data_IF_783075693689
#
_entry.id   IF_783075693689
#
_cell.length_a   1.000
_cell.length_b   1.000
_cell.length_c   1.000
_cell.angle_alpha   90.00
_cell.angle_beta   90.00
_cell.angle_gamma   90.00
#
_symmetry.space_group_name_H-M   'P 1'
#
loop_
_entity.id
_entity.type
_entity.pdbx_description
1 polymer ?
#
# COMPACT_ATOMS: atom_id res chain seq x y z
N UNK A 1 -13.37 -0.29 5.08
CA UNK A 1 -14.30 -1.87 4.25
C UNK A 1 -15.86 -1.52 4.29
N UNK A 2 -16.22 -1.18 5.76
CA UNK A 2 -17.54 -0.91 5.84
C UNK A 2 -17.71 0.32 4.68
N UNK A 3 -17.38 1.31 4.22
CA UNK A 3 -17.70 2.53 4.01
C UNK A 3 -17.40 1.92 2.18
N UNK A 4 -16.69 1.00 1.88
CA UNK A 4 -16.68 0.53 0.79
C UNK A 4 -18.01 -0.24 0.11
N UNK A 5 -18.51 -1.11 1.59
CA UNK A 5 -19.70 -2.16 0.83
C UNK A 5 -20.78 -0.92 0.85
N UNK A 6 -21.11 -0.31 1.76
CA UNK A 6 -22.11 0.95 2.01
C UNK A 6 -22.28 1.70 0.61
N UNK A 7 -20.93 2.14 -0.03
CA UNK A 7 -20.93 2.53 -1.28
C UNK A 7 -21.26 2.00 -2.26
N UNK A 8 -20.69 0.36 -2.82
CA UNK A 8 -21.44 -0.79 -3.34
C UNK A 8 -22.87 -0.91 -3.30
N UNK A 9 -23.20 -0.41 -2.30
CA UNK A 9 -24.93 -1.24 -2.12
C UNK A 9 -25.69 0.59 -2.31
N UNK A 10 -25.06 1.41 -2.64
CA UNK A 10 -25.72 3.01 -2.94
C UNK A 10 -25.82 2.92 -4.24
N UNK A 11 -24.38 2.62 -4.78
CA UNK A 11 -24.63 2.66 -6.34
C UNK A 11 -25.23 1.61 -6.98
N UNK A 12 -25.28 0.36 -6.11
CA UNK A 12 -26.25 -0.42 -6.77
C UNK A 12 -28.02 0.02 -7.24
N UNK A 13 -27.95 1.02 -5.74
CA UNK A 13 -29.89 1.13 -5.74
C UNK A 13 -29.98 2.45 -6.64
N UNK A 14 -28.71 2.89 -7.34
CA UNK A 14 -28.61 4.31 -7.97
C UNK A 14 -30.14 3.81 -9.27
N UNK A 15 -30.65 5.14 -9.00
CA UNK A 15 -32.27 4.73 -10.41
C UNK A 15 -31.83 5.69 -11.63
N UNK A 16 -30.45 5.06 -12.37
CA UNK A 16 -30.43 5.60 -13.68
C UNK A 16 -30.18 4.49 -14.53
N UNK A 17 -30.75 5.26 -15.49
CA UNK A 17 -30.85 3.93 -16.65
C UNK A 17 -29.80 2.82 -17.07
N UNK A 18 -30.38 1.73 -17.88
CA UNK A 18 -29.02 0.79 -17.92
C UNK A 18 -28.33 1.23 -19.63
N UNK A 19 -26.57 0.32 -19.12
CA UNK A 19 -25.64 1.02 -19.75
C UNK A 19 -26.04 1.00 -21.36
N UNK A 20 -27.26 -0.34 -21.74
CA UNK A 20 -27.65 -0.21 -23.21
C UNK A 20 -28.52 0.74 -23.58
N UNK A 21 -28.91 1.24 -22.33
CA UNK A 21 -30.28 2.62 -22.78
C UNK A 21 -29.68 3.96 -22.80
N UNK A 22 -28.67 3.86 -21.75
CA UNK A 22 -27.51 5.33 -22.17
C UNK A 22 -27.03 5.57 -23.62
N UNK A 23 -26.72 4.06 -24.20
CA UNK A 23 -25.86 3.92 -25.56
C UNK A 23 -27.11 4.60 -26.52
N UNK A 24 -28.31 3.71 -26.52
CA UNK A 24 -28.96 3.78 -27.70
C UNK A 24 -29.58 5.34 -27.59
N UNK A 25 -29.39 6.13 -26.08
CA UNK A 25 -29.62 7.77 -26.47
C UNK A 25 -28.44 8.46 -26.82
N UNK A 26 -26.99 8.08 -26.44
CA UNK A 26 -26.11 8.68 -27.22
C UNK A 26 -25.99 8.25 -29.01
N UNK A 27 -26.29 7.31 -29.35
CA UNK A 27 -26.71 7.34 -30.69
C UNK A 27 -27.27 7.39 -31.65
N UNK A 28 -28.62 8.17 -30.82
CA UNK A 28 -29.97 9.04 -31.48
C UNK A 28 -29.23 10.68 -30.98
N UNK A 29 -27.72 10.97 -30.81
CA UNK A 29 -28.10 12.67 -30.35
C UNK A 29 -26.96 12.63 -31.08
N UNK A 30 -27.06 13.88 -32.53
CA UNK A 30 -25.74 14.16 -33.48
C UNK A 30 -24.78 14.55 -32.75
N UNK A 31 -23.45 14.38 -33.38
CA UNK A 31 -22.32 14.68 -32.88
C UNK A 31 -21.93 16.34 -32.58
N UNK A 32 -22.78 17.01 -33.32
CA UNK A 32 -22.42 18.78 -32.95
C UNK A 32 -23.25 19.16 -31.53
N UNK A 33 -23.91 17.97 -30.98
CA UNK A 33 -24.29 18.50 -29.66
C UNK A 33 -23.80 17.95 -28.77
N UNK A 34 -22.70 18.74 -28.71
CA UNK A 34 -21.61 18.80 -27.57
C UNK A 34 -21.81 18.73 -26.01
N UNK A 35 -23.11 19.42 -25.74
CA UNK A 35 -23.93 19.78 -24.19
C UNK A 35 -24.45 18.70 -24.15
N UNK A 36 -25.13 17.55 -25.30
CA UNK A 36 -26.50 16.60 -24.64
C UNK A 36 -25.28 15.59 -24.61
N UNK A 37 -24.05 15.45 -25.66
CA UNK A 37 -23.39 14.26 -25.30
C UNK A 37 -22.53 13.86 -24.38
N UNK A 38 -22.43 15.22 -23.59
CA UNK A 38 -21.90 15.54 -22.55
C UNK A 38 -22.40 15.35 -21.00
N UNK A 39 -23.94 15.15 -21.12
CA UNK A 39 -24.77 14.29 -20.04
C UNK A 39 -24.90 13.39 -19.90
N UNK A 40 -25.06 12.98 -21.67
CA UNK A 40 -25.11 11.46 -21.50
C UNK A 40 -23.87 10.83 -21.31
N UNK A 41 -22.73 10.91 -21.23
CA UNK A 41 -21.66 10.23 -20.93
C UNK A 41 -21.62 10.63 -19.93
N UNK A 42 -21.96 11.41 -18.66
CA UNK A 42 -21.69 11.52 -17.15
C UNK A 42 -23.11 10.38 -16.74
N UNK A 43 -23.93 10.35 -17.73
CA UNK A 43 -25.03 9.25 -17.56
C UNK A 43 -24.45 8.11 -17.12
N UNK A 44 -23.91 7.86 -18.50
CA UNK A 44 -23.29 6.35 -18.83
C UNK A 44 -22.29 6.10 -18.01
N UNK A 45 -21.33 6.97 -17.28
CA UNK A 45 -20.51 6.46 -16.41
C UNK A 45 -21.40 6.16 -15.01
N UNK A 46 -22.56 6.38 -14.47
CA UNK A 46 -23.23 6.43 -13.58
C UNK A 46 -23.71 5.16 -13.90
N UNK A 47 -24.48 4.66 -15.02
CA UNK A 47 -24.72 3.67 -15.62
C UNK A 47 -24.03 2.26 -15.28
N UNK A 48 -22.25 2.76 -15.66
CA UNK A 48 -21.25 1.24 -15.61
C UNK A 48 -21.12 1.31 -14.20
N UNK A 49 -20.95 2.35 -13.63
CA UNK A 49 -21.02 2.24 -12.07
C UNK A 49 -21.80 1.47 -11.39
N UNK A 50 -23.23 1.98 -11.53
CA UNK A 50 -24.18 1.04 -11.19
C UNK A 50 -24.09 -0.56 -11.37
N UNK A 51 -23.89 -0.70 -12.84
CA UNK A 51 -23.70 -2.28 -13.39
C UNK A 51 -22.62 -3.19 -12.60
N UNK A 52 -21.42 -2.74 -12.35
CA UNK A 52 -20.46 -2.59 -11.57
C UNK A 52 -20.38 -3.29 -9.87
N UNK A 53 -21.68 -2.06 -9.37
CA UNK A 53 -21.67 -2.05 -8.24
C UNK A 53 -23.34 -3.10 -7.88
N UNK A 54 -23.73 -3.50 -8.81
CA UNK A 54 -24.80 -4.70 -9.11
C UNK A 54 -23.73 -5.95 -8.86
N UNK A 55 -23.11 -6.11 -9.88
CA UNK A 55 -21.88 -7.32 -9.82
C UNK A 55 -21.44 -7.74 -8.40
N UNK A 56 -20.78 -6.52 -7.76
CA UNK A 56 -20.24 -6.43 -6.43
C UNK A 56 -20.80 -6.81 -5.26
N UNK A 57 -22.32 -6.72 -5.42
CA UNK A 57 -23.15 -7.12 -3.80
C UNK A 57 -23.88 -8.21 -4.14
N UNK A 58 -23.24 -8.32 -2.35
CA UNK A 58 -23.58 -9.75 -1.60
C UNK A 58 -22.24 -10.07 -1.79
N UNK A 59 -21.35 -9.80 -3.17
CA UNK A 59 -19.73 -10.08 -3.14
C UNK A 59 -19.08 -10.02 -2.32
N UNK A 60 -18.80 -8.48 -2.65
CA UNK A 60 -18.00 -7.64 -1.92
C UNK A 60 -18.13 -7.63 -0.23
N UNK A 61 -16.67 -8.02 0.56
CA UNK A 61 -16.77 -8.48 1.86
C UNK A 61 -15.07 -7.72 2.33
N UNK A 62 -14.99 -7.61 3.67
CA UNK A 62 -13.87 -7.20 4.15
C UNK A 62 -12.66 -7.89 3.40
N UNK A 63 -13.18 -9.47 3.56
CA UNK A 63 -11.83 -9.99 2.88
C UNK A 63 -11.44 -9.72 1.64
N UNK A 64 -12.09 -9.25 -0.02
CA UNK A 64 -12.02 -8.36 -0.91
C UNK A 64 -11.03 -7.04 -0.64
N UNK A 65 -11.14 -6.38 0.14
CA UNK A 65 -10.60 -5.25 0.29
C UNK A 65 -9.83 -4.94 1.16
N UNK A 66 -9.66 -6.17 2.07
CA UNK A 66 -8.76 -6.30 3.54
C UNK A 66 -7.20 -5.59 2.72
N UNK A 67 -6.62 -6.55 1.82
CA UNK A 67 -5.46 -6.31 1.55
C UNK A 67 -5.13 -5.11 0.78
N UNK A 68 -6.19 -4.53 -0.09
CA UNK A 68 -5.80 -3.07 -0.53
C UNK A 68 -5.76 -2.42 0.42
N UNK A 69 -6.57 -2.31 1.45
CA UNK A 69 -6.76 -1.34 2.38
C UNK A 69 -5.10 -1.51 3.65
N UNK A 70 -4.50 -3.04 3.98
CA UNK A 70 -3.40 -2.59 4.44
C UNK A 70 -2.23 -2.32 3.42
N UNK A 71 -2.19 -2.46 2.27
CA UNK A 71 -1.23 -1.95 1.53
C UNK A 71 -1.19 -0.66 1.04
N UNK A 72 -2.16 -0.45 0.89
CA UNK A 72 -1.95 1.34 0.44
C UNK A 72 -1.33 2.40 1.42
N UNK A 73 -0.99 2.27 2.41
CA UNK A 73 -0.47 2.60 3.44
C UNK A 73 0.83 2.71 3.06
N UNK A 74 1.58 1.55 2.71
CA UNK A 74 2.96 1.43 1.76
C UNK A 74 3.09 1.75 0.64
N UNK A 75 2.09 2.28 -0.01
CA UNK A 75 2.57 3.58 -1.50
C UNK A 75 2.18 2.36 -2.73
N UNK A 76 0.89 1.16 -1.97
CA UNK A 76 0.07 0.85 -3.26
C UNK A 76 -0.25 1.89 -4.18
N UNK A 77 -0.20 1.92 -5.57
CA UNK A 77 -0.90 2.27 -6.43
C UNK A 77 -2.14 1.92 -6.97
N UNK A 78 -2.96 2.60 -7.54
CA UNK A 78 -4.39 2.32 -8.14
C UNK A 78 -3.83 1.29 -8.86
N UNK A 79 -3.17 0.72 -10.34
CA UNK A 79 -2.61 -0.25 -10.70
C UNK A 79 -2.60 -1.51 -10.06
N UNK A 80 -2.05 -1.38 -8.81
CA UNK A 80 -1.68 -2.63 -7.46
C UNK A 80 -2.82 -2.78 -6.91
N UNK A 81 -3.52 -1.97 -5.98
CA UNK A 81 -5.27 -1.84 -5.62
C UNK A 81 -5.76 -2.59 -6.37
N UNK A 82 -5.92 -2.31 -7.67
CA UNK A 82 -6.96 -3.10 -8.42
C UNK A 82 -6.67 -4.85 -8.57
N UNK A 83 -5.05 -4.97 -8.95
CA UNK A 83 -4.50 -6.09 -9.15
C UNK A 83 -5.05 -7.18 -7.79
N UNK A 84 -4.93 -6.85 -7.06
CA UNK A 84 -4.78 -6.75 -5.34
C UNK A 84 -6.76 -7.54 -5.08
N UNK A 85 -7.64 -6.64 -5.54
CA UNK A 85 -8.98 -7.09 -5.41
C UNK A 85 -9.28 -7.88 -6.63
N UNK A 86 -8.63 -8.14 -7.91
CA UNK A 86 -9.04 -8.66 -8.87
C UNK A 86 -8.89 -9.91 -8.77
N UNK A 87 -7.81 -10.07 -7.78
CA UNK A 87 -6.54 -11.16 -7.39
C UNK A 87 -8.22 -12.33 -6.00
N UNK A 88 -9.07 -11.76 -5.20
CA UNK A 88 -9.58 -11.75 -4.00
C UNK A 88 -10.80 -12.04 -4.88
N UNK A 89 -11.55 -11.22 -5.79
CA UNK A 89 -12.74 -11.30 -7.05
C UNK A 89 -12.64 -13.01 -7.70
N UNK A 90 -11.56 -12.86 -8.50
CA UNK A 90 -11.55 -14.07 -8.35
C UNK A 90 -11.42 -15.65 -7.66
N UNK A 91 -10.43 -15.24 -6.18
CA UNK A 91 -10.72 -16.28 -5.24
C UNK A 91 -11.82 -16.64 -5.05
N UNK A 92 -12.99 -15.80 -4.71
CA UNK A 92 -14.74 -15.81 -4.32
C UNK A 92 -15.22 -16.48 -5.36
N UNK A 93 -15.37 -16.48 -6.72
CA UNK A 93 -15.61 -16.24 -7.56
C UNK A 93 -15.39 -18.32 -8.02
N UNK A 94 -14.25 -18.33 -8.10
CA UNK A 94 -13.94 -19.97 -8.00
C UNK A 94 -14.48 -20.68 -6.74
N UNK A 95 -14.45 -20.19 -5.26
CA UNK A 95 -14.69 -21.12 -4.58
C UNK A 95 -16.42 -20.98 -4.37
N UNK A 96 -16.93 -20.05 -4.91
CA UNK A 96 -18.42 -20.06 -5.23
C UNK A 96 -18.97 -20.96 -6.30
N UNK A 97 -17.79 -21.77 -7.02
CA UNK A 97 -18.28 -22.45 -7.72
C UNK A 97 -18.33 -21.80 -9.25
N UNK A 98 -18.13 -21.03 -9.62
CA UNK A 98 -18.33 -20.14 -11.14
C UNK A 98 -17.08 -20.67 -11.93
N UNK A 99 -17.54 -21.23 -13.41
CA UNK A 99 -16.46 -21.02 -14.43
C UNK A 99 -16.29 -19.92 -14.79
N UNK A 100 -14.64 -19.54 -14.58
CA UNK A 100 -13.86 -18.36 -15.22
C UNK A 100 -14.31 -18.79 -16.77
N UNK A 101 -14.93 -17.74 -17.16
CA UNK A 101 -15.01 -17.71 -18.69
C UNK A 101 -14.56 -15.90 -19.26
N UNK A 102 -14.45 -15.71 -20.25
CA UNK A 102 -13.63 -14.52 -20.88
C UNK A 102 -14.91 -13.35 -20.77
N UNK A 103 -16.06 -13.92 -20.36
CA UNK A 103 -17.02 -12.46 -20.00
C UNK A 103 -16.94 -12.47 -18.27
N UNK A 104 -16.82 -13.47 -17.62
CA UNK A 104 -16.80 -13.37 -16.26
C UNK A 104 -15.68 -12.65 -16.22
N UNK A 105 -14.10 -12.68 -16.18
CA UNK A 105 -12.91 -11.90 -16.61
C UNK A 105 -13.33 -10.47 -16.77
N UNK A 106 -13.78 -10.10 -17.68
CA UNK A 106 -14.02 -9.20 -18.22
C UNK A 106 -15.13 -8.30 -17.14
N UNK A 107 -15.89 -8.76 -16.56
CA UNK A 107 -16.75 -8.29 -15.36
C UNK A 107 -15.80 -8.08 -14.16
N UNK A 108 -15.38 -9.26 -13.51
CA UNK A 108 -14.08 -8.99 -12.63
C UNK A 108 -13.11 -7.87 -13.24
N UNK A 109 -13.20 -7.56 -14.11
CA UNK A 109 -11.94 -6.64 -14.77
C UNK A 109 -12.47 -5.25 -14.10
N UNK A 110 -13.67 -4.79 -14.85
CA UNK A 110 -14.50 -3.94 -14.88
C UNK A 110 -14.78 -3.53 -13.25
N UNK A 111 -15.23 -4.53 -12.49
CA UNK A 111 -15.62 -4.73 -10.97
C UNK A 111 -14.26 -4.30 -9.85
N UNK A 112 -12.90 -4.82 -10.12
CA UNK A 112 -12.15 -4.53 -9.92
C UNK A 112 -11.36 -2.99 -10.08
N UNK A 113 -11.65 -2.38 -11.12
CA UNK A 113 -11.34 -1.15 -11.05
C UNK A 113 -12.43 -0.29 -10.46
N UNK A 114 -13.74 -0.38 -10.79
CA UNK A 114 -14.54 0.17 -9.78
C UNK A 114 -14.48 0.01 -8.27
N UNK A 115 -13.86 -1.03 -7.42
CA UNK A 115 -13.94 -1.32 -6.69
C UNK A 115 -12.56 -0.87 -5.85
N UNK A 116 -11.58 -0.80 -6.47
CA UNK A 116 -10.39 -0.30 -6.30
C UNK A 116 -10.13 1.59 -6.07
N UNK A 117 -11.09 2.09 -7.07
CA UNK A 117 -11.40 3.97 -7.09
C UNK A 117 -12.37 4.42 -5.70
N UNK A 118 -13.63 3.36 -5.28
CA UNK A 118 -14.12 3.57 -4.10
C UNK A 118 -13.55 3.02 -2.56
N UNK A 119 -12.53 1.50 -2.88
CA UNK A 119 -11.78 1.54 -1.77
C UNK A 119 -10.71 3.07 -1.52
N UNK A 120 -9.93 3.20 -2.61
CA UNK A 120 -9.08 4.59 -2.19
C UNK A 120 -9.53 5.84 -2.14
N UNK A 121 -10.64 6.15 -2.66
CA UNK A 121 -11.58 7.19 -2.39
C UNK A 121 -12.02 7.43 -0.91
N UNK A 122 -12.19 5.89 -0.57
CA UNK A 122 -12.81 5.67 0.89
C UNK A 122 -11.40 6.26 2.26
N UNK A 123 -10.43 5.86 1.48
CA UNK A 123 -9.26 6.08 2.09
C UNK A 123 -8.94 7.75 2.47
N UNK A 124 -9.44 8.16 1.68
CA UNK A 124 -9.68 9.94 2.00
C UNK A 124 -8.22 10.45 2.40
N UNK A 125 -8.91 11.33 3.30
CA UNK A 125 -7.71 12.39 4.20
C UNK A 125 -7.27 11.72 5.93
N UNK A 126 -7.84 10.36 5.64
CA UNK A 126 -7.07 9.32 6.84
C UNK A 126 -5.53 9.16 6.85
N UNK A 127 -4.63 9.22 5.69
CA UNK A 127 -3.38 8.98 5.69
C UNK A 127 -2.92 10.27 4.37
N UNK A 128 -3.20 11.67 4.71
CA UNK A 128 -2.91 12.17 3.77
C UNK A 128 -1.22 13.06 4.63
N UNK A 129 -1.50 12.74 5.69
CA UNK A 129 0.37 12.68 6.63
C UNK A 129 0.73 11.46 6.40
N UNK A 130 0.70 10.45 6.09
CA UNK A 130 1.20 9.60 6.11
C UNK A 130 1.64 9.50 4.59
N UNK A 131 1.02 9.26 3.22
CA UNK A 131 1.51 9.57 2.08
C UNK A 131 2.22 10.84 1.51
N UNK A 132 2.47 12.12 2.96
CA UNK A 132 2.91 13.04 2.59
C UNK A 132 4.27 12.67 3.07
N UNK A 133 4.50 12.08 3.68
CA UNK A 133 5.88 11.05 4.43
C UNK A 133 6.20 10.49 3.23
N UNK A 134 5.51 9.65 3.13
CA UNK A 134 5.58 8.60 2.20
C UNK A 134 6.27 9.22 0.72
N UNK A 135 5.96 10.31 0.15
CA UNK A 135 6.18 10.40 -0.79
C UNK A 135 7.55 11.84 -0.31
N UNK A 136 7.86 12.13 0.96
CA UNK A 136 8.95 13.06 0.94
C UNK A 136 10.47 12.02 1.24
N UNK A 137 9.87 10.98 1.70
CA UNK A 137 10.95 9.71 1.64
C UNK A 137 11.08 9.24 0.32
N UNK A 138 10.73 9.08 -0.60
CA UNK A 138 10.20 8.57 -2.39
C UNK A 138 11.60 10.15 -3.39
N UNK A 139 10.98 10.65 -2.83
CA UNK A 139 12.12 11.97 -3.51
C UNK A 139 13.62 11.74 -3.06
N UNK A 140 13.33 11.52 -1.51
CA UNK A 140 15.04 11.61 -0.95
C UNK A 140 15.93 10.31 -1.54
N UNK A 141 15.02 9.28 -1.78
CA UNK A 141 15.63 8.29 -2.89
C UNK A 141 15.79 8.33 -3.93
N UNK A 142 14.79 9.29 -4.80
CA UNK A 142 15.58 9.42 -5.98
C UNK A 142 16.53 10.45 -6.08
N UNK A 143 16.67 11.57 -5.47
CA UNK A 143 17.86 12.32 -5.31
C UNK A 143 19.14 11.59 -5.14
N UNK A 144 19.05 10.43 -4.31
CA UNK A 144 20.54 9.50 -3.47
C UNK A 144 19.96 8.42 -5.03
N UNK A 145 19.18 8.25 -5.84
CA UNK A 145 19.64 7.61 -7.08
C UNK A 145 20.29 7.93 -7.81
N UNK A 146 19.91 9.75 -8.16
CA UNK A 146 20.61 10.41 -9.43
C UNK A 146 22.19 10.28 -9.17
N UNK A 147 22.76 10.61 -7.98
CA UNK A 147 24.21 10.12 -7.57
C UNK A 147 24.52 9.06 -8.13
N UNK A 148 24.00 7.93 -8.00
CA UNK A 148 24.48 6.67 -8.61
C UNK A 148 24.38 5.60 -7.39
N UNK A 149 24.47 6.07 -5.97
CA UNK A 149 24.30 5.37 -5.16
C UNK A 149 22.77 4.80 -4.76
N UNK A 150 23.17 3.41 -3.84
CA UNK A 150 21.45 2.95 -3.29
C UNK A 150 21.53 3.77 -2.06
N UNK A 151 20.00 3.78 -2.20
CA UNK A 151 19.54 4.36 -0.79
C UNK A 151 19.72 3.77 0.21
N UNK A 152 20.05 3.78 1.59
CA UNK A 152 20.82 3.09 2.64
C UNK A 152 20.86 4.25 3.99
N UNK A 153 20.19 3.83 5.09
CA UNK A 153 20.38 4.51 6.31
C UNK A 153 20.64 3.59 7.48
N UNK A 154 20.53 4.26 8.61
CA UNK A 154 20.58 3.87 9.74
C UNK A 154 19.54 3.51 10.28
N UNK A 155 18.84 2.43 11.21
CA UNK A 155 17.78 2.56 12.30
C UNK A 155 18.86 3.03 13.40
N UNK A 156 17.53 3.20 14.09
CA UNK A 156 17.95 3.54 15.82
C UNK A 156 18.72 2.55 16.76
N UNK A 157 18.32 1.10 16.37
CA UNK A 157 19.28 -0.17 16.98
C UNK A 157 21.01 -0.17 16.38
N UNK A 158 21.24 1.02 15.47
CA UNK A 158 22.56 0.83 14.85
C UNK A 158 22.70 -0.01 13.97
N UNK A 159 21.81 -0.63 13.17
CA UNK A 159 21.93 -1.54 11.90
C UNK A 159 21.56 -0.83 10.32
N UNK A 160 23.29 -0.95 10.08
CA UNK A 160 22.90 -0.37 8.35
C UNK A 160 22.13 -1.32 7.46
N UNK A 161 21.15 -0.26 6.62
CA UNK A 161 20.38 -1.18 5.89
C UNK A 161 20.79 -0.47 4.29
N UNK A 162 20.64 -1.31 2.89
CA UNK A 162 20.97 -0.67 2.24
C UNK A 162 19.60 -1.32 0.76
N UNK A 163 19.48 -0.62 0.18
CA UNK A 163 18.54 -1.07 -1.04
C UNK A 163 19.10 -1.80 -1.78
N UNK A 164 19.36 -3.03 -2.41
CA UNK A 164 19.43 -3.60 -3.37
C UNK A 164 18.81 -3.37 -4.96
N UNK A 165 17.86 -2.35 -5.04
CA UNK A 165 17.88 -2.40 -6.26
C UNK A 165 18.50 -1.53 -7.24
N UNK A 166 19.14 -2.25 -8.52
CA UNK A 166 19.71 -2.37 -9.44
C UNK A 166 19.14 -2.29 -10.74
N UNK A 167 19.34 -1.88 -11.84
CA UNK A 167 18.85 -2.34 -13.44
C UNK A 167 19.45 -3.44 -13.55
N UNK A 168 17.89 -4.34 -13.91
CA UNK A 168 18.29 -5.73 -14.01
C UNK A 168 18.94 -5.89 -16.29
N UNK A 169 19.63 -6.47 -16.15
CA UNK A 169 20.74 -6.95 -17.73
C UNK A 169 20.31 -7.91 -17.85
N UNK A 170 19.46 -7.82 -19.46
CA UNK A 170 18.44 -9.48 -19.38
C UNK A 170 19.63 -9.51 -20.81
N UNK A 171 20.23 -10.96 -20.68
CA UNK A 171 20.90 -11.06 -22.55
C UNK A 171 20.37 -12.43 -22.80
N UNK A 172 19.50 -12.63 -23.51
CA UNK A 172 18.87 -13.40 -24.49
C UNK A 172 19.32 -14.36 -25.03
N UNK A 173 20.29 -15.46 -24.78
CA UNK A 173 20.88 -16.57 -26.12
C UNK A 173 20.34 -17.37 -27.02
N UNK A 174 20.16 -17.04 -27.96
CA UNK A 174 19.24 -18.41 -28.80
C UNK A 174 20.64 -19.19 -28.85
N UNK A 175 19.61 -20.59 -28.68
CA UNK A 175 20.30 -21.86 -28.86
C UNK A 175 19.36 -22.79 -30.19
N UNK A 176 20.27 -23.60 -31.04
CA UNK A 176 19.11 -24.08 -31.65
C UNK A 176 17.98 -25.10 -31.39
N UNK A 177 18.15 -25.55 -29.81
CA UNK A 177 16.66 -26.03 -29.48
C UNK A 177 16.02 -25.06 -28.51
N UNK A 178 16.68 -24.40 -28.00
CA UNK A 178 15.73 -22.82 -26.87
C UNK A 178 16.68 -21.65 -27.02
N UNK A 179 15.67 -20.55 -26.08
CA UNK A 179 15.64 -19.19 -25.77
C UNK A 179 16.49 -19.24 -24.43
N UNK A 180 17.78 -19.57 -23.62
CA UNK A 180 18.37 -18.87 -22.46
C UNK A 180 18.37 -17.66 -22.06
N UNK A 181 17.43 -17.61 -21.29
CA UNK A 181 17.94 -15.80 -20.70
C UNK A 181 18.64 -15.81 -19.34
N UNK A 182 19.81 -15.10 -19.69
CA UNK A 182 20.78 -14.77 -18.55
C UNK A 182 20.49 -13.54 -18.48
N UNK A 183 20.70 -13.47 -16.61
CA UNK A 183 20.36 -12.15 -16.46
C UNK A 183 21.23 -11.20 -15.22
N UNK A 184 22.46 -10.41 -16.02
CA UNK A 184 23.16 -10.09 -14.91
C UNK A 184 23.09 -8.87 -14.12
N UNK A 185 23.36 -8.96 -12.93
CA UNK A 185 23.12 -8.28 -11.98
C UNK A 185 24.47 -7.36 -11.17
N UNK A 186 25.41 -7.75 -11.72
CA UNK A 186 26.22 -7.34 -10.86
C UNK A 186 26.87 -6.15 -11.64
N UNK A 187 26.96 -5.37 -10.84
CA UNK A 187 27.73 -3.93 -11.87
C UNK A 187 26.67 -2.55 -12.23
N UNK A 188 25.84 -3.17 -12.63
CA UNK A 188 24.48 -2.42 -13.29
C UNK A 188 24.17 -1.09 -12.28
N UNK A 189 23.95 0.03 -12.95
CA UNK A 189 23.86 1.36 -12.47
C UNK A 189 22.37 0.79 -11.11
N UNK A 190 21.79 1.84 -10.12
CA UNK A 190 20.76 1.89 -9.48
C UNK A 190 20.02 1.82 -10.31
N UNK A 191 18.87 1.69 -9.76
CA UNK A 191 16.66 1.19 -10.54
C UNK A 191 16.44 2.56 -9.80
N UNK A 192 16.56 3.92 -9.98
CA UNK A 192 16.11 4.81 -9.25
C UNK A 192 14.93 4.92 -9.02
N UNK A 193 13.62 4.77 -10.32
CA UNK A 193 12.21 3.56 -9.81
C UNK A 193 12.24 2.93 -8.86
N UNK A 194 12.77 1.85 -8.68
CA UNK A 194 12.97 0.78 -7.90
C UNK A 194 13.05 1.44 -6.64
N UNK A 195 14.01 2.18 -6.48
CA UNK A 195 14.51 2.43 -4.64
C UNK A 195 13.43 3.36 -4.23
N UNK A 196 13.03 4.42 -5.41
CA UNK A 196 11.97 5.41 -5.17
C UNK A 196 10.70 4.82 -4.86
N UNK A 197 10.04 3.79 -5.30
CA UNK A 197 9.14 3.28 -4.70
C UNK A 197 8.99 2.09 -3.44
N UNK A 198 10.14 1.49 -3.66
CA UNK A 198 10.31 0.53 -2.23
C UNK A 198 11.15 1.40 -1.23
N UNK A 199 11.56 2.56 -1.14
CA UNK A 199 11.81 2.92 0.23
C UNK A 199 11.46 3.28 1.52
N UNK A 200 10.09 3.79 0.89
CA UNK A 200 9.11 4.20 2.00
C UNK A 200 8.39 2.90 2.69
N UNK A 201 7.96 1.96 2.34
CA UNK A 201 7.98 0.56 3.03
C UNK A 201 9.11 -0.09 3.34
N UNK A 202 10.35 0.01 3.10
CA UNK A 202 11.44 -0.56 3.46
C UNK A 202 12.20 0.03 4.99
N UNK A 203 11.75 1.46 4.81
CA UNK A 203 11.78 2.25 5.64
C UNK A 203 11.22 1.96 7.37
N UNK A 204 9.96 1.77 6.79
CA UNK A 204 8.94 1.55 7.89
C UNK A 204 8.79 0.34 8.67
N UNK A 205 9.46 -1.08 7.82
CA UNK A 205 9.42 -2.46 7.86
C UNK A 205 10.65 -1.96 8.99
N UNK A 206 11.65 -1.56 8.50
CA UNK A 206 12.94 -1.19 9.41
C UNK A 206 12.92 -0.66 10.63
N UNK A 207 11.67 0.25 10.85
CA UNK A 207 11.30 0.56 12.14
C UNK A 207 10.28 -0.29 12.87
N UNK A 208 9.14 -0.76 12.17
CA UNK A 208 8.55 -1.71 12.45
C UNK A 208 9.83 -3.47 13.52
N UNK A 209 10.82 -3.70 12.68
CA UNK A 209 11.81 -4.58 13.47
C UNK A 209 12.56 -3.99 14.43
N UNK A 210 12.75 -3.01 14.39
CA UNK A 210 13.11 -2.25 15.75
C UNK A 210 12.79 -2.11 16.66
N UNK A 211 11.21 -1.63 16.15
CA UNK A 211 10.14 -1.84 17.50
C UNK A 211 10.02 -3.60 18.34
N UNK A 212 10.42 -4.49 17.34
CA UNK A 212 10.47 -5.68 17.52
C UNK A 212 11.77 -6.32 18.61
N UNK A 213 12.70 -5.66 18.27
CA UNK A 213 13.74 -6.42 18.78
C UNK A 213 14.07 -5.58 19.99
N UNK A 214 13.91 -4.11 20.24
CA UNK A 214 13.68 -3.09 21.52
C UNK A 214 13.16 -4.11 22.73
N UNK A 215 11.70 -4.36 22.18
CA UNK A 215 10.69 -4.96 22.90
C UNK A 215 11.02 -6.39 23.25
N UNK A 216 11.64 -7.41 22.82
CA UNK A 216 11.81 -8.39 22.74
C UNK A 216 13.49 -8.62 24.01
N UNK A 217 14.45 -7.18 23.56
CA UNK A 217 15.47 -7.41 24.31
C UNK A 217 14.75 -7.31 25.83
N UNK A 218 13.74 -5.89 26.49
CA UNK A 218 13.01 -5.80 27.46
C UNK A 218 12.64 -7.07 28.34
N UNK A 219 11.32 -7.70 27.59
CA UNK A 219 10.93 -8.63 27.60
C UNK A 219 11.96 -10.15 28.20
N UNK A 220 13.31 -10.37 27.74
CA UNK A 220 14.09 -11.40 27.85
C UNK A 220 15.19 -11.05 29.19
N UNK A 221 15.53 -9.36 28.88
CA UNK A 221 16.87 -8.99 29.89
C UNK A 221 15.99 -8.59 31.50
N UNK A 222 14.68 -7.96 31.07
CA UNK A 222 14.45 -7.17 32.22
C UNK A 222 13.43 -7.85 33.47
N UNK A 223 12.58 -8.14 32.57
CA UNK A 223 11.17 -9.08 33.14
C UNK A 223 11.81 -10.55 33.11
N UNK A 224 12.41 -11.16 32.83
CA UNK A 224 12.65 -12.63 32.52
C UNK A 224 11.78 -13.31 31.36
N UNK A 225 10.65 -13.19 30.58
CA UNK A 225 10.06 -13.68 29.82
C UNK A 225 10.14 -13.87 28.41
N UNK A 226 9.51 -15.21 27.80
CA UNK A 226 9.80 -15.58 26.91
C UNK A 226 9.19 -14.76 25.93
N UNK A 227 9.79 -14.53 24.57
CA UNK A 227 9.17 -13.80 23.67
C UNK A 227 9.59 -14.82 21.93
N UNK A 228 8.50 -14.64 21.43
CA UNK A 228 8.43 -14.93 20.27
C UNK A 228 8.11 -13.55 19.48
N UNK A 229 7.91 -13.85 18.08
CA UNK A 229 7.28 -13.24 17.05
C UNK A 229 7.19 -13.37 15.26
N UNK A 230 6.65 -12.89 14.64
CA UNK A 230 6.37 -12.77 13.36
C UNK A 230 6.10 -11.37 12.85
N UNK A 231 7.01 -10.82 12.73
CA UNK A 231 7.19 -9.32 12.19
C UNK A 231 6.10 -9.23 13.18
N UNK A 232 5.22 -8.39 13.16
CA UNK A 232 4.08 -7.06 13.43
C UNK A 232 3.10 -8.17 14.88
N UNK A 233 3.63 -9.41 14.82
CA UNK A 233 2.41 -10.57 15.62
C UNK A 233 3.76 -10.83 16.91
N UNK A 234 3.42 -10.66 18.32
CA UNK A 234 4.24 -10.59 19.26
C UNK A 234 3.40 -11.74 20.06
N UNK A 235 3.86 -12.80 20.79
CA UNK A 235 3.58 -14.40 21.39
C UNK A 235 4.70 -14.50 22.69
N UNK A 236 3.90 -14.82 23.71
CA UNK A 236 4.94 -14.92 25.26
C UNK A 236 3.43 -16.01 25.64
N UNK A 237 4.17 -16.31 27.00
CA UNK A 237 2.98 -17.57 27.89
C UNK A 237 1.99 -16.73 28.39
N UNK A 238 0.80 -17.21 28.29
CA UNK A 238 -0.40 -16.68 28.88
C UNK A 238 -0.73 -15.86 30.08
N UNK A 239 0.49 -16.45 31.10
CA UNK A 239 0.87 -15.60 32.31
C UNK A 239 1.40 -14.32 32.27
N UNK A 240 1.88 -14.25 31.16
CA UNK A 240 2.85 -12.70 31.05
C UNK A 240 2.69 -12.07 29.84
N UNK A 241 1.33 -12.25 29.36
CA UNK A 241 0.44 -11.22 28.03
C UNK A 241 0.42 -9.72 28.62
N UNK A 242 0.03 -9.48 30.03
CA UNK A 242 0.08 -7.80 30.25
C UNK A 242 1.32 -7.35 30.52
N UNK A 243 2.40 -8.48 30.76
CA UNK A 243 3.57 -7.63 31.19
C UNK A 243 4.07 -7.34 29.49
N UNK A 244 4.08 -7.92 28.78
CA UNK A 244 4.66 -7.88 27.02
C UNK A 244 3.78 -7.01 26.28
N UNK A 245 2.38 -6.93 26.97
CA UNK A 245 1.50 -6.23 26.01
C UNK A 245 1.80 -4.65 26.69
N UNK A 246 2.17 -4.18 27.93
CA UNK A 246 3.08 -2.79 28.65
C UNK A 246 4.46 -2.79 27.75
N UNK A 247 5.17 -3.44 27.95
CA UNK A 247 6.42 -3.55 27.58
C UNK A 247 6.61 -2.67 25.46
N UNK A 248 5.63 -3.52 24.75
CA UNK A 248 5.65 -3.19 23.33
C UNK A 248 4.58 -1.55 23.56
N UNK A 249 4.16 -1.41 24.40
CA UNK A 249 3.45 -0.02 24.51
C UNK A 249 4.40 1.13 24.70
N UNK A 250 5.32 0.95 25.77
CA UNK A 250 6.80 1.69 26.44
C UNK A 250 7.64 1.84 25.20
N UNK A 251 8.04 0.64 24.62
CA UNK A 251 9.00 0.73 23.14
C UNK A 251 8.73 1.41 21.93
N UNK A 252 7.39 1.10 21.50
CA UNK A 252 6.55 1.76 20.89
C UNK A 252 6.75 3.53 21.17
N UNK A 253 6.25 3.78 21.95
CA UNK A 253 6.30 5.56 22.16
C UNK A 253 7.90 5.78 22.92
N UNK A 254 8.89 5.17 23.18
CA UNK A 254 10.17 5.49 23.59
C UNK A 254 10.88 5.20 21.81
N UNK A 255 10.54 4.81 20.80
CA UNK A 255 10.98 4.56 19.51
C UNK A 255 10.21 5.62 18.96
N UNK A 256 9.33 5.65 18.79
CA UNK A 256 8.67 7.07 17.97
C UNK A 256 8.58 8.51 18.82
N UNK A 257 8.89 9.15 19.86
CA UNK A 257 9.13 10.21 20.26
C UNK A 257 10.71 10.49 20.15
N UNK A 258 11.17 10.07 19.41
CA UNK A 258 12.67 10.11 18.74
C UNK A 258 12.66 10.91 17.40
N UNK A 259 13.55 11.59 17.00
CA UNK A 259 12.95 12.64 15.85
C UNK A 259 13.54 11.85 14.76
N UNK A 260 13.12 10.91 14.42
CA UNK A 260 13.85 9.33 13.57
C UNK A 260 13.72 10.08 11.56
N UNK A 261 12.77 10.99 11.60
CA UNK A 261 12.99 11.91 9.76
C UNK A 261 13.71 12.78 9.94
N UNK A 262 14.25 13.47 10.82
CA UNK A 262 15.29 14.38 10.93
C UNK A 262 16.32 13.68 11.30
N UNK A 263 16.66 12.55 11.77
CA UNK A 263 17.61 11.59 12.11
C UNK A 263 18.33 11.50 10.79
N UNK A 264 17.28 10.57 9.98
CA UNK A 264 17.91 10.41 8.32
C UNK A 264 18.15 11.76 7.88
N UNK A 265 17.52 12.61 7.69
CA UNK A 265 17.56 13.96 6.95
C UNK A 265 19.09 14.41 7.07
N UNK A 266 19.39 14.51 8.26
CA UNK A 266 21.10 14.85 8.41
C UNK A 266 21.84 13.59 8.26
N UNK A 267 21.81 12.59 8.69
CA UNK A 267 22.72 11.01 8.13
C UNK A 267 22.82 11.54 6.25
N UNK A 268 21.49 11.89 5.69
CA UNK A 268 21.59 11.60 4.31
C UNK A 268 22.25 13.58 3.97
N UNK A 269 21.98 14.63 4.15
CA UNK A 269 22.92 15.46 4.15
C UNK A 269 24.22 15.66 4.33
N UNK A 270 25.10 14.59 5.13
CA UNK A 270 26.47 14.36 5.83
C UNK A 270 26.91 13.46 4.83
N UNK A 271 26.18 12.65 4.44
CA UNK A 271 26.94 12.05 3.45
C UNK A 271 26.58 12.06 1.67
N UNK A 272 26.14 13.33 1.54
CA UNK A 272 25.81 14.31 0.42
C UNK A 272 25.62 15.79 0.75
N UNK A 273 26.71 15.99 0.59
CA UNK A 273 27.25 17.96 1.07
C UNK A 273 26.58 18.63 -0.37
N UNK A 274 26.43 18.22 -1.36
CA UNK A 274 26.46 18.61 -2.25
C UNK A 274 25.06 18.65 -2.72
N UNK A 275 23.78 18.02 -2.45
CA UNK A 275 22.68 17.34 -2.68
C UNK A 275 21.73 18.33 -1.84
N UNK A 276 20.91 19.19 -2.42
CA UNK A 276 19.72 19.59 -1.39
C UNK A 276 18.43 18.92 -1.11
N UNK A 277 18.38 18.05 -0.05
CA UNK A 277 17.07 17.60 0.25
C UNK A 277 15.74 18.61 0.96
N UNK A 278 14.88 18.35 0.57
CA UNK A 278 13.31 18.82 1.10
C UNK A 278 13.17 18.90 2.47
N UNK A 279 13.06 19.57 3.50
CA UNK A 279 13.11 19.56 4.85
C UNK A 279 12.14 18.37 5.17
N UNK A 280 12.10 18.53 6.53
CA UNK A 280 11.18 17.29 7.34
C UNK A 280 9.64 17.87 6.55
N UNK A 281 8.76 16.48 6.78
CA UNK A 281 7.09 17.34 6.52
C UNK A 281 7.07 17.79 7.86
N UNK A 282 5.82 18.58 8.42
CA UNK A 282 5.11 19.25 9.34
C UNK A 282 4.95 17.38 10.21
N UNK A 283 4.74 17.77 11.17
CA UNK A 283 4.22 16.44 12.17
C UNK A 283 2.94 16.67 12.91
N UNK A 284 2.04 16.07 13.04
CA UNK A 284 0.76 16.08 13.60
C UNK A 284 0.47 17.15 14.86
N UNK A 285 -0.58 16.97 15.83
CA UNK A 285 -0.58 17.02 17.04
C UNK A 285 -1.27 15.64 18.15
N UNK A 286 -0.12 14.63 17.43
CA UNK A 286 -1.03 13.81 18.24
C UNK A 286 0.14 13.10 19.48
N UNK A 287 -0.66 13.21 20.58
CA UNK A 287 0.28 12.85 22.02
C UNK A 287 0.34 11.15 21.78
N UNK A 288 1.76 11.15 21.38
CA UNK A 288 2.31 9.85 21.47
C UNK A 288 1.67 8.94 22.67
N UNK A 289 1.75 9.53 24.11
CA UNK A 289 1.44 8.66 25.32
C UNK A 289 0.31 8.05 25.00
N UNK A 290 -0.46 8.50 24.29
CA UNK A 290 -2.02 8.16 24.31
C UNK A 290 -2.06 6.68 24.40
N UNK A 291 -0.56 5.58 23.67
CA UNK A 291 -0.54 4.86 22.89
C UNK A 291 -0.67 3.59 24.18
N UNK A 292 -0.08 4.29 25.54
CA UNK A 292 0.38 3.25 26.52
C UNK A 292 -1.10 3.32 27.29
N UNK A 293 -2.36 4.07 26.76
CA UNK A 293 -3.30 3.58 27.82
C UNK A 293 -4.31 2.73 26.67
N UNK A 294 -3.88 2.34 25.36
CA UNK A 294 -4.33 2.00 24.24
C UNK A 294 -4.55 0.56 24.41
N UNK A 295 -5.75 -0.48 24.46
CA UNK A 295 -6.07 -1.72 25.10
C UNK A 295 -6.06 -2.59 23.48
N UNK A 296 -6.22 -1.97 22.65
CA UNK A 296 -6.36 -2.86 21.47
C UNK A 296 -5.31 -2.75 20.60
N UNK A 297 -4.35 -1.69 20.87
CA UNK A 297 -2.79 -1.50 20.11
C UNK A 297 -2.49 -2.75 19.34
N UNK A 298 -1.80 -3.64 20.38
CA UNK A 298 -1.79 -4.66 20.20
C UNK A 298 -2.72 -5.69 21.23
N UNK A 299 -3.30 -6.69 20.51
CA UNK A 299 -4.24 -7.68 20.86
C UNK A 299 -4.31 -9.35 19.90
#
# INVERSE_FOLDING_TARGET
>A
ATQVMVGVEHDAALDVPSVEEVNAMLASVPESDTRRRTKLRTLLNQAQRKKCAQFLNGIITRKVVKQTVMTSVYGVTYIGARKQISARLHETFLTKGHIMDEKLEDEIYRASCYCAEITMGSMGDLFNSARGIMGWLAKCAAKVGESGQPMSWITPLGLPVVQPYRKKGTKQVRTKVQHVLMVENEGRDVSIGRQKSAFPPNFVHSLDSTHMMLTARRCLEEDNIAFAAVHDSYWTHACSVDIMNRRLREEFVNLYEQPLLEDLLDELRLRFPDMKFDDVPQLGDLDLRSVLDSPYFFN
#
